data_IF_151150694114
#
_entry.id   IF_151150694114
#
_cell.length_a   1.000
_cell.length_b   1.000
_cell.length_c   1.000
_cell.angle_alpha   90.00
_cell.angle_beta   90.00
_cell.angle_gamma   90.00
#
_symmetry.space_group_name_H-M   'P 1'
#
loop_
_entity.id
_entity.type
_entity.pdbx_description
1 polymer ?
#
# COMPACT_ATOMS: atom_id res chain seq x y z
N UNK A 1 45.00 -53.08 73.08
CA UNK A 1 45.26 -52.86 71.39
C UNK A 1 45.38 -52.36 70.84
N UNK A 2 46.51 -52.68 69.18
CA UNK A 2 46.81 -51.46 68.60
C UNK A 2 45.71 -52.19 67.52
N UNK A 3 45.32 -51.80 66.53
CA UNK A 3 44.77 -51.62 65.27
C UNK A 3 45.41 -50.00 64.53
N UNK A 4 46.38 -50.65 63.23
CA UNK A 4 46.66 -49.95 62.17
C UNK A 4 45.86 -49.73 61.20
N UNK A 5 46.45 -48.65 60.16
CA UNK A 5 45.40 -48.55 58.95
C UNK A 5 45.70 -47.11 58.36
N UNK A 6 47.08 -47.06 57.82
CA UNK A 6 46.98 -46.95 56.07
C UNK A 6 46.91 -46.20 55.40
N UNK A 7 48.13 -45.37 54.66
CA UNK A 7 48.15 -43.84 53.66
C UNK A 7 47.19 -44.24 52.48
N UNK A 8 46.90 -43.21 52.02
CA UNK A 8 46.67 -42.43 50.78
C UNK A 8 46.34 -41.38 50.51
N UNK A 9 47.16 -41.05 49.41
CA UNK A 9 47.17 -39.24 49.31
C UNK A 9 46.54 -38.90 47.66
N UNK A 10 45.26 -37.79 47.43
CA UNK A 10 44.66 -37.36 46.50
C UNK A 10 45.48 -35.85 45.94
N UNK A 11 45.60 -36.61 44.48
CA UNK A 11 45.62 -35.14 43.75
C UNK A 11 45.06 -33.62 44.03
N UNK A 12 45.60 -32.57 43.18
CA UNK A 12 45.02 -31.78 43.23
C UNK A 12 44.85 -31.80 41.54
N UNK A 13 43.61 -32.07 41.65
CA UNK A 13 43.48 -31.71 40.00
C UNK A 13 43.16 -30.19 39.47
N UNK A 14 43.65 -29.47 38.64
CA UNK A 14 43.76 -28.38 38.04
C UNK A 14 42.77 -28.15 36.83
N UNK A 15 41.74 -27.79 37.10
CA UNK A 15 40.48 -27.38 35.80
C UNK A 15 41.22 -26.18 34.78
N UNK A 16 41.65 -26.57 33.50
CA UNK A 16 41.60 -25.87 32.62
C UNK A 16 40.13 -25.24 32.49
N UNK A 17 40.18 -23.90 32.66
CA UNK A 17 38.43 -23.26 31.87
C UNK A 17 38.80 -23.23 30.38
N UNK A 18 38.06 -23.72 29.65
CA UNK A 18 38.23 -23.49 28.29
C UNK A 18 37.41 -22.54 28.07
N UNK A 19 37.32 -21.14 27.93
CA UNK A 19 36.22 -20.06 27.68
C UNK A 19 35.69 -20.22 26.19
N UNK A 20 34.87 -20.57 25.74
CA UNK A 20 34.29 -20.60 24.29
C UNK A 20 33.61 -19.30 24.18
N UNK A 21 34.51 -18.75 23.63
CA UNK A 21 33.69 -17.11 23.10
C UNK A 21 32.46 -17.34 21.94
N UNK A 22 31.33 -17.44 22.23
CA UNK A 22 30.41 -17.64 21.01
C UNK A 22 30.17 -15.78 20.57
N UNK A 23 31.43 -15.98 19.49
CA UNK A 23 30.70 -14.27 18.81
C UNK A 23 30.00 -14.76 18.40
N UNK A 24 28.77 -13.59 18.75
CA UNK A 24 27.35 -13.07 17.90
C UNK A 24 27.40 -12.77 16.76
N UNK A 25 27.32 -13.16 15.75
CA UNK A 25 27.53 -13.47 14.00
C UNK A 25 26.04 -11.90 14.05
N UNK A 26 26.65 -10.38 14.22
CA UNK A 26 25.39 -9.81 14.03
C UNK A 26 25.66 -9.97 12.51
N UNK A 27 23.89 -10.36 12.07
CA UNK A 27 23.46 -10.51 10.31
C UNK A 27 22.96 -9.14 10.67
N UNK A 28 23.88 -8.73 9.10
CA UNK A 28 23.36 -7.32 8.50
C UNK A 28 21.42 -7.30 7.88
N UNK A 29 20.83 -6.62 9.03
CA UNK A 29 19.53 -7.10 8.03
C UNK A 29 19.69 -5.96 6.69
N UNK A 30 19.10 -6.18 5.70
CA UNK A 30 19.05 -5.48 4.24
C UNK A 30 18.38 -4.43 5.19
N UNK A 31 18.40 -3.73 5.40
CA UNK A 31 16.82 -2.61 5.45
C UNK A 31 16.34 -2.49 3.97
N UNK A 32 15.04 -2.79 4.26
CA UNK A 32 14.19 -2.85 2.47
C UNK A 32 14.24 -1.40 2.51
N UNK A 33 14.44 -1.35 0.86
CA UNK A 33 14.69 -0.21 0.16
C UNK A 33 13.27 0.22 0.03
N UNK A 34 12.83 1.35 0.33
CA UNK A 34 11.63 1.98 0.32
C UNK A 34 11.17 1.85 -0.83
N UNK A 35 9.67 1.30 -1.30
CA UNK A 35 9.09 1.43 -2.45
C UNK A 35 8.23 2.41 -2.65
N UNK A 36 8.84 3.18 -3.81
CA UNK A 36 8.22 4.48 -4.14
C UNK A 36 6.57 4.24 -4.46
N UNK A 37 5.71 5.06 -4.31
CA UNK A 37 4.61 5.32 -4.49
C UNK A 37 3.96 6.71 -5.27
N UNK A 38 4.38 7.12 -6.30
CA UNK A 38 3.90 8.20 -6.92
C UNK A 38 3.05 8.13 -7.81
N UNK A 39 1.88 9.51 -7.48
CA UNK A 39 0.61 9.40 -8.42
C UNK A 39 0.88 10.95 -9.40
N UNK A 40 1.13 10.88 -10.30
CA UNK A 40 1.12 11.97 -11.00
C UNK A 40 -0.34 12.94 -11.11
N UNK A 41 -1.38 12.11 -11.54
CA UNK A 41 -2.45 12.70 -11.79
C UNK A 41 -3.86 11.89 -11.40
N UNK A 42 -5.11 12.75 -10.91
CA UNK A 42 -6.43 11.91 -11.19
C UNK A 42 -7.19 12.75 -11.83
N UNK A 43 -8.26 11.96 -12.67
CA UNK A 43 -9.00 12.64 -13.52
C UNK A 43 -10.61 11.74 -13.24
N UNK A 44 -11.86 12.42 -13.07
CA UNK A 44 -13.08 11.50 -13.48
C UNK A 44 -13.49 11.81 -14.72
N UNK A 45 -14.03 10.64 -14.87
CA UNK A 45 -14.62 10.36 -16.39
C UNK A 45 -15.88 10.29 -15.96
N UNK A 46 -17.28 10.92 -16.35
CA UNK A 46 -18.66 10.73 -15.87
C UNK A 46 -19.69 10.63 -17.54
N UNK A 47 -19.91 9.61 -16.94
CA UNK A 47 -21.38 9.17 -17.84
C UNK A 47 -22.26 10.46 -18.64
N UNK A 48 -23.03 9.91 -19.88
CA UNK A 48 -23.74 11.26 -20.19
C UNK A 48 -24.87 11.77 -19.76
N UNK A 49 -25.72 10.75 -18.95
CA UNK A 49 -26.61 10.87 -17.79
C UNK A 49 -26.42 12.14 -16.56
N UNK A 50 -25.29 12.97 -16.45
CA UNK A 50 -25.33 14.16 -15.79
C UNK A 50 -24.88 15.02 -16.15
N UNK A 51 -25.51 16.22 -15.73
CA UNK A 51 -25.46 17.75 -15.95
C UNK A 51 -26.57 18.54 -15.21
N UNK A 52 -26.79 19.91 -15.59
CA UNK A 52 -27.18 20.72 -15.10
C UNK A 52 -28.49 21.65 -16.26
N UNK A 53 -29.90 20.79 -16.02
CA UNK A 53 -30.96 21.07 -16.71
C UNK A 53 -30.87 22.59 -17.13
N UNK A 54 -30.32 23.08 -18.48
CA UNK A 54 -30.66 24.66 -18.20
C UNK A 54 -32.07 25.50 -18.26
N UNK A 55 -32.87 24.97 -18.62
CA UNK A 55 -34.25 25.52 -18.98
C UNK A 55 -35.28 24.83 -17.31
N UNK A 56 -36.08 25.51 -17.27
CA UNK A 56 -37.09 25.03 -16.39
C UNK A 56 -38.01 23.64 -17.28
N UNK A 57 -37.33 22.92 -17.61
CA UNK A 57 -38.02 21.74 -17.79
C UNK A 57 -39.23 20.99 -16.42
N UNK A 58 -39.94 20.66 -17.44
CA UNK A 58 -41.64 20.53 -16.12
C UNK A 58 -40.59 19.22 -15.37
N UNK A 59 -41.03 19.24 -14.29
CA UNK A 59 -39.95 18.54 -13.29
C UNK A 59 -40.21 16.85 -13.32
N UNK A 60 -41.69 16.33 -14.48
CA UNK A 60 -41.34 14.98 -15.07
C UNK A 60 -40.41 14.70 -16.55
N UNK A 61 -40.14 15.88 -16.89
CA UNK A 61 -39.43 16.22 -18.20
C UNK A 61 -37.67 16.26 -18.02
N UNK A 62 -37.20 16.09 -16.78
CA UNK A 62 -36.04 16.19 -16.90
C UNK A 62 -35.37 15.08 -16.82
N UNK A 63 -33.92 15.26 -17.39
CA UNK A 63 -33.22 13.74 -18.19
C UNK A 63 -31.84 13.97 -17.41
N UNK A 64 -31.35 14.88 -16.77
CA UNK A 64 -30.25 15.07 -16.81
C UNK A 64 -30.29 15.12 -15.48
N UNK A 65 -28.98 14.32 -14.30
CA UNK A 65 -29.13 14.82 -12.59
C UNK A 65 -27.93 15.51 -12.41
N UNK A 66 -28.25 16.54 -11.36
CA UNK A 66 -27.12 17.35 -11.32
C UNK A 66 -26.52 16.68 -9.92
N UNK A 67 -25.35 15.96 -10.66
CA UNK A 67 -24.59 15.80 -9.18
C UNK A 67 -22.91 15.78 -9.98
N UNK A 68 -22.52 16.86 -9.13
CA UNK A 68 -20.82 17.59 -9.59
C UNK A 68 -19.62 16.88 -9.06
N UNK A 69 -18.83 16.60 -10.42
CA UNK A 69 -17.74 16.27 -9.79
C UNK A 69 -16.54 16.93 -10.19
N UNK A 70 -15.62 17.46 -8.48
CA UNK A 70 -14.70 18.28 -8.98
C UNK A 70 -13.28 17.50 -8.79
N UNK A 71 -12.24 17.59 -9.12
CA UNK A 71 -10.95 16.71 -9.22
C UNK A 71 -10.45 18.25 -8.47
N UNK A 72 -9.75 18.08 -7.46
CA UNK A 72 -9.03 18.59 -6.55
C UNK A 72 -8.15 18.38 -6.20
N UNK A 73 -7.18 16.68 -6.84
CA UNK A 73 -5.76 16.14 -6.74
C UNK A 73 -4.77 16.59 -7.05
N UNK A 74 -3.98 16.93 -6.62
CA UNK A 74 -2.36 17.41 -6.62
C UNK A 74 -1.30 16.05 -6.50
N UNK A 75 -0.41 16.14 -7.41
CA UNK A 75 0.53 15.39 -7.67
C UNK A 75 1.18 15.18 -6.18
N UNK A 76 1.09 13.98 -5.70
CA UNK A 76 2.30 13.69 -4.71
C UNK A 76 3.10 12.30 -4.40
N UNK A 77 3.94 11.95 -3.45
CA UNK A 77 4.40 10.87 -3.71
C UNK A 77 4.59 10.01 -1.86
N UNK A 78 4.11 9.15 -1.66
CA UNK A 78 4.28 8.34 -0.33
C UNK A 78 4.81 6.99 -0.31
N UNK A 79 6.23 6.84 0.06
CA UNK A 79 6.62 5.22 -0.20
C UNK A 79 5.79 4.89 0.62
N UNK A 80 5.94 3.28 0.70
CA UNK A 80 5.36 2.68 1.11
C UNK A 80 6.27 1.12 1.40
N UNK A 81 6.74 1.06 2.87
CA UNK A 81 8.26 0.27 2.72
C UNK A 81 7.56 -1.22 3.18
N UNK A 82 6.85 -1.44 3.93
CA UNK A 82 5.95 -2.31 4.82
C UNK A 82 4.42 -2.78 4.01
N UNK A 83 4.21 -4.33 3.94
CA UNK A 83 3.02 -5.17 3.55
C UNK A 83 2.03 -4.79 4.69
N UNK A 84 0.62 -3.58 4.63
CA UNK A 84 0.05 -3.75 5.24
C UNK A 84 -0.18 -1.79 5.64
N UNK A 85 1.09 -1.06 5.38
CA UNK A 85 1.08 0.23 4.98
C UNK A 85 0.18 0.66 4.30
N UNK A 86 -0.51 1.73 4.62
CA UNK A 86 -1.52 2.64 4.02
C UNK A 86 -1.60 3.92 3.81
N UNK A 87 -2.12 4.21 2.47
CA UNK A 87 -1.94 6.29 2.26
C UNK A 87 -3.02 6.47 1.55
N UNK A 88 -3.46 7.33 2.26
CA UNK A 88 -4.89 7.86 1.99
C UNK A 88 -4.95 9.44 1.62
N UNK A 89 -5.57 9.78 0.85
CA UNK A 89 -5.60 10.78 -0.12
C UNK A 89 -6.99 11.46 -0.65
N UNK A 90 -6.47 13.08 -1.12
CA UNK A 90 -8.49 13.34 -1.72
C UNK A 90 -8.11 13.77 -3.28
N UNK A 91 -9.30 13.06 -3.93
CA UNK A 91 -9.27 13.09 -5.13
C UNK A 91 -9.77 14.03 -5.76
N UNK A 92 -11.09 14.34 -5.28
CA UNK A 92 -11.65 15.53 -5.36
C UNK A 92 -13.21 15.67 -4.60
N UNK A 93 -14.01 16.43 -5.00
CA UNK A 93 -15.35 16.18 -4.01
C UNK A 93 -16.50 15.92 -5.36
N UNK A 94 -17.96 15.37 -4.86
CA UNK A 94 -18.87 15.18 -5.08
C UNK A 94 -20.02 15.58 -4.66
N UNK A 95 -20.47 16.58 -5.33
CA UNK A 95 -21.35 18.11 -4.99
C UNK A 95 -23.02 17.03 -5.70
N UNK A 96 -23.80 16.78 -4.81
CA UNK A 96 -25.14 16.12 -4.98
C UNK A 96 -25.89 17.93 -5.02
N UNK A 97 -26.84 18.32 -6.54
CA UNK A 97 -26.94 19.45 -6.86
C UNK A 97 -28.98 19.24 -7.34
N UNK A 98 -28.71 18.23 -7.22
CA UNK A 98 -30.23 18.13 -7.83
C UNK A 98 -31.63 19.05 -6.86
N UNK A 99 -31.61 20.02 -7.94
CA UNK A 99 -32.78 21.00 -7.86
C UNK A 99 -33.89 20.80 -8.62
N UNK A 100 -34.59 19.70 -8.55
CA UNK A 100 -35.65 19.90 -9.53
C UNK A 100 -36.82 20.62 -9.48
N UNK A 101 -36.74 21.69 -10.20
CA UNK A 101 -37.23 23.04 -10.96
C UNK A 101 -38.81 22.74 -11.26
N UNK A 102 -39.29 21.85 -10.96
CA UNK A 102 -41.16 21.48 -11.03
C UNK A 102 -42.06 23.11 -10.48
N UNK A 103 -42.56 23.24 -11.32
CA UNK A 103 -44.37 23.81 -10.33
C UNK A 103 -44.82 23.27 -9.35
N UNK A 104 -44.47 23.18 -7.94
CA UNK A 104 -44.68 22.63 -6.99
C UNK A 104 -43.68 22.04 -6.50
N UNK A 105 -43.52 22.12 -4.76
CA UNK A 105 -42.57 22.26 -3.98
C UNK A 105 -42.15 20.85 -3.51
N UNK A 106 -41.88 19.81 -5.05
CA UNK A 106 -41.30 18.42 -4.62
C UNK A 106 -39.88 18.44 -5.40
N UNK A 107 -38.84 18.61 -5.04
CA UNK A 107 -37.99 17.80 -5.14
C UNK A 107 -37.68 16.49 -5.14
N UNK A 108 -37.63 15.94 -6.38
CA UNK A 108 -37.36 14.37 -6.94
C UNK A 108 -36.30 14.33 -7.76
N UNK A 109 -35.87 13.48 -8.31
CA UNK A 109 -35.32 12.48 -8.86
C UNK A 109 -36.66 11.96 -9.79
N UNK A 110 -36.06 11.73 -10.72
CA UNK A 110 -37.40 11.54 -11.93
C UNK A 110 -36.75 10.22 -12.96
N UNK A 111 -37.21 9.28 -13.38
CA UNK A 111 -37.36 7.77 -13.79
C UNK A 111 -36.32 8.18 -15.04
N UNK A 112 -36.54 9.21 -15.90
CA UNK A 112 -35.39 9.60 -16.68
C UNK A 112 -34.31 10.08 -16.37
N UNK A 113 -34.23 10.76 -15.55
CA UNK A 113 -32.62 10.90 -14.73
C UNK A 113 -31.72 10.02 -14.36
N UNK A 114 -32.07 8.55 -14.47
CA UNK A 114 -30.99 7.54 -13.67
C UNK A 114 -30.31 6.62 -15.08
N UNK A 115 -30.44 7.01 -15.86
CA UNK A 115 -29.79 6.35 -17.11
C UNK A 115 -28.56 7.20 -17.30
N UNK A 116 -27.18 6.54 -17.88
CA UNK A 116 -26.19 6.80 -18.30
C UNK A 116 -25.18 7.42 -17.22
N UNK A 117 -25.52 7.16 -15.99
CA UNK A 117 -24.76 7.80 -14.67
C UNK A 117 -23.76 6.87 -14.68
N UNK A 118 -22.86 6.55 -15.23
CA UNK A 118 -21.14 5.64 -15.49
C UNK A 118 -20.46 7.09 -14.67
N UNK A 119 -19.60 6.14 -13.81
CA UNK A 119 -18.36 7.21 -13.31
C UNK A 119 -17.33 6.23 -13.03
N UNK A 120 -15.85 7.12 -13.48
CA UNK A 120 -14.69 5.93 -13.43
C UNK A 120 -13.94 7.55 -12.79
N UNK A 121 -12.68 6.82 -12.49
CA UNK A 121 -11.32 7.68 -12.02
C UNK A 121 -10.52 7.38 -12.35
N UNK A 122 -9.68 7.79 -13.36
CA UNK A 122 -8.22 7.45 -13.92
C UNK A 122 -7.03 8.00 -13.06
N UNK A 123 -6.45 7.08 -12.61
CA UNK A 123 -5.31 7.14 -11.83
C UNK A 123 -4.17 7.24 -12.48
N UNK A 124 -3.19 8.25 -12.73
CA UNK A 124 -1.40 8.00 -13.44
C UNK A 124 -0.77 7.86 -12.36
N UNK A 125 -0.10 6.86 -12.19
CA UNK A 125 0.88 6.39 -11.31
C UNK A 125 1.91 6.55 -12.13
N UNK A 126 3.10 6.94 -11.86
CA UNK A 126 4.44 7.63 -11.72
C UNK A 126 5.54 6.17 -10.94
N UNK A 127 5.45 5.47 -9.82
CA UNK A 127 6.30 4.39 -9.06
C UNK A 127 4.70 3.55 -8.46
N UNK A 128 4.88 2.57 -8.83
CA UNK A 128 5.80 1.82 -8.74
C UNK A 128 6.15 1.42 -10.68
N UNK A 129 5.29 2.11 -11.38
CA UNK A 129 5.46 1.87 -12.60
C UNK A 129 4.85 3.77 -13.48
N UNK A 130 4.54 3.87 -14.42
CA UNK A 130 4.43 4.40 -15.37
C UNK A 130 3.19 3.66 -15.87
N UNK A 131 1.63 3.99 -15.23
CA UNK A 131 0.55 3.32 -15.87
C UNK A 131 -0.56 4.01 -15.25
N UNK A 132 -1.47 3.87 -16.36
CA UNK A 132 -2.90 4.76 -15.63
C UNK A 132 -3.62 3.57 -15.78
N UNK A 133 -4.69 3.85 -14.00
CA UNK A 133 -5.50 2.76 -13.53
C UNK A 133 -6.75 3.45 -13.45
N UNK A 134 -7.29 2.89 -14.41
CA UNK A 134 -9.05 3.60 -14.21
C UNK A 134 -9.62 2.26 -13.51
N UNK A 135 -10.78 3.53 -12.23
CA UNK A 135 -11.41 2.59 -11.41
C UNK A 135 -12.81 3.04 -11.58
N UNK A 136 -13.90 1.61 -11.37
CA UNK A 136 -15.16 2.46 -12.14
C UNK A 136 -16.49 2.18 -11.35
N UNK A 137 -17.26 2.72 -10.71
CA UNK A 137 -17.77 3.19 -9.85
C UNK A 137 -19.22 2.14 -9.74
N UNK A 138 -19.65 1.55 -9.14
CA UNK A 138 -21.41 0.98 -9.10
C UNK A 138 -21.89 2.43 -8.71
N UNK A 139 -23.12 2.90 -9.66
CA UNK A 139 -23.82 4.18 -9.16
C UNK A 139 -25.33 3.25 -9.19
N UNK A 140 -26.00 3.97 -7.79
CA UNK A 140 -27.39 4.00 -7.51
C UNK A 140 -28.08 5.00 -7.50
N UNK A 141 -28.91 5.23 -8.28
CA UNK A 141 -29.80 6.68 -8.39
C UNK A 141 -31.28 6.35 -8.39
N UNK A 142 -32.19 6.67 -7.04
CA UNK A 142 -33.57 6.43 -6.89
C UNK A 142 -34.32 7.41 -7.40
N UNK A 143 -34.95 7.17 -8.19
CA UNK A 143 -36.26 8.13 -8.37
C UNK A 143 -37.21 8.23 -7.37
N UNK A 144 -37.59 9.34 -7.02
CA UNK A 144 -38.20 9.57 -6.21
C UNK A 144 -37.80 10.85 -5.49
N UNK A 145 -38.87 11.58 -3.73
CA UNK A 145 -38.76 12.60 -3.76
C UNK A 145 -37.40 12.83 -2.71
N UNK A 146 -36.75 13.91 -2.65
CA UNK A 146 -35.28 14.23 -1.74
C UNK A 146 -35.50 14.50 -0.99
N UNK A 147 -35.04 14.23 0.25
CA UNK A 147 -34.53 14.86 1.21
C UNK A 147 -35.56 13.97 2.02
N UNK A 148 -35.86 12.57 1.77
CA UNK A 148 -36.29 11.91 2.40
C UNK A 148 -35.38 10.52 3.01
N UNK A 149 -35.55 9.73 4.31
CA UNK A 149 -34.72 8.87 4.94
C UNK A 149 -33.85 7.83 3.59
N UNK A 150 -34.86 7.41 2.84
CA UNK A 150 -33.73 6.48 1.77
C UNK A 150 -32.62 7.30 0.89
N UNK A 151 -31.85 6.98 0.22
CA UNK A 151 -30.35 7.38 0.07
C UNK A 151 -31.18 7.69 -1.86
N UNK A 152 -31.12 9.03 -1.75
CA UNK A 152 -31.34 9.15 -3.45
C UNK A 152 -30.14 9.05 -4.82
N UNK A 153 -28.93 9.04 -3.96
CA UNK A 153 -27.93 8.81 -5.02
C UNK A 153 -26.66 8.32 -4.25
N UNK A 154 -25.79 7.31 -4.81
CA UNK A 154 -25.18 6.80 -4.00
C UNK A 154 -23.99 6.26 -5.36
N UNK A 155 -22.56 6.37 -4.74
CA UNK A 155 -21.84 5.89 -5.58
C UNK A 155 -20.54 5.07 -4.73
N UNK A 156 -20.62 3.94 -5.30
CA UNK A 156 -20.07 2.74 -4.45
C UNK A 156 -18.49 2.13 -5.48
N UNK A 157 -17.92 1.52 -4.80
CA UNK A 157 -16.48 1.55 -5.27
C UNK A 157 -15.97 0.01 -5.16
N UNK A 158 -15.60 -0.94 -6.15
CA UNK A 158 -14.81 -1.91 -5.71
C UNK A 158 -13.17 -1.88 -5.86
N UNK A 159 -12.90 -2.59 -4.01
CA UNK A 159 -11.61 -2.69 -4.02
C UNK A 159 -10.93 -3.22 -5.66
N UNK A 160 -9.51 -2.21 -5.70
CA UNK A 160 -9.31 -3.20 -6.60
C UNK A 160 -7.51 -3.45 -6.79
N UNK A 161 -7.13 -4.87 -6.70
CA UNK A 161 -6.01 -4.92 -6.17
C UNK A 161 -4.80 -5.03 -7.96
N UNK A 162 -3.89 -4.27 -7.57
CA UNK A 162 -2.83 -4.35 -8.96
C UNK A 162 -1.52 -4.77 -8.60
N UNK A 163 -0.83 -5.31 -9.45
CA UNK A 163 0.35 -6.43 -9.00
C UNK A 163 1.48 -5.87 -9.96
N UNK A 164 2.49 -5.32 -9.45
CA UNK A 164 3.64 -4.63 -9.78
C UNK A 164 4.82 -5.16 -9.52
N UNK A 165 5.82 -5.11 -10.43
CA UNK A 165 7.13 -6.16 -10.17
C UNK A 165 6.89 -7.31 -10.76
N UNK A 166 7.39 -8.21 -9.91
CA UNK A 166 7.47 -9.24 -9.96
C UNK A 166 7.08 -9.73 -8.35
N UNK A 167 6.07 -10.10 -8.37
CA UNK A 167 5.34 -10.47 -6.58
C UNK A 167 4.71 -9.15 -5.72
N UNK A 168 5.00 -8.27 -6.33
CA UNK A 168 4.39 -7.15 -5.66
C UNK A 168 3.01 -7.07 -6.10
N UNK A 169 2.20 -6.64 -4.92
CA UNK A 169 0.73 -6.50 -5.07
C UNK A 169 0.14 -5.23 -3.76
N UNK A 170 -0.43 -4.55 -4.43
CA UNK A 170 -1.29 -3.20 -3.97
C UNK A 170 -2.75 -3.02 -4.04
N UNK A 171 -3.36 -2.78 -3.57
CA UNK A 171 -4.67 -2.18 -3.46
C UNK A 171 -5.17 -1.00 -3.74
N UNK A 172 -6.12 -0.37 -4.51
CA UNK A 172 -6.62 0.62 -4.30
C UNK A 172 -8.07 0.67 -3.81
N UNK A 173 -8.46 1.33 -2.60
CA UNK A 173 -9.84 1.51 -2.31
C UNK A 173 -10.24 2.93 -2.03
N UNK A 174 -11.26 3.23 -3.04
CA UNK A 174 -11.83 4.55 -3.02
C UNK A 174 -13.21 4.36 -2.10
N UNK A 175 -13.61 5.48 -1.09
CA UNK A 175 -14.44 5.50 -0.06
C UNK A 175 -15.89 5.48 -1.30
N UNK A 176 -16.76 4.88 -0.34
CA UNK A 176 -18.12 5.29 -0.94
C UNK A 176 -18.79 6.73 -0.65
N UNK A 177 -19.78 7.42 -0.93
CA UNK A 177 -20.43 8.02 -0.85
C UNK A 177 -21.94 8.15 -1.34
N UNK A 178 -22.55 8.51 -0.09
CA UNK A 178 -23.83 8.68 -0.20
C UNK A 178 -24.87 10.22 0.33
N UNK A 179 -26.11 10.27 -0.50
CA UNK A 179 -26.39 11.34 -0.11
C UNK A 179 -28.06 10.72 -0.05
N UNK A 180 -28.34 11.46 1.18
CA UNK A 180 -30.02 11.44 1.64
C UNK A 180 -30.20 12.13 2.89
N UNK A 181 -31.38 12.45 3.19
CA UNK A 181 -32.11 13.20 4.27
C UNK A 181 -31.47 14.71 4.02
N UNK A 182 -29.77 15.32 3.87
CA UNK A 182 -29.90 16.67 3.28
C UNK A 182 -29.14 16.31 2.17
N UNK A 183 -29.84 16.37 1.02
CA UNK A 183 -29.46 16.41 -0.21
C UNK A 183 -28.64 17.69 -0.47
N UNK A 184 -27.89 18.64 0.08
CA UNK A 184 -27.16 19.97 0.00
C UNK A 184 -25.76 19.90 0.50
N UNK A 185 -24.53 19.61 -0.20
CA UNK A 185 -23.50 20.07 0.12
C UNK A 185 -22.29 19.12 -0.45
N UNK A 186 -21.32 19.16 -0.82
CA UNK A 186 -20.40 18.50 -1.29
C UNK A 186 -19.55 17.37 -0.26
N UNK A 187 -19.29 16.30 -0.99
CA UNK A 187 -18.81 15.09 0.53
C UNK A 187 -17.23 15.25 -0.81
N UNK A 188 -16.41 14.56 0.36
CA UNK A 188 -14.71 14.77 -0.20
C UNK A 188 -14.90 12.85 -0.81
N UNK A 189 -14.20 12.71 -2.36
CA UNK A 189 -13.69 11.59 -2.41
C UNK A 189 -12.48 10.89 -1.96
N UNK A 190 -12.47 10.45 -1.66
CA UNK A 190 -10.89 9.71 -0.94
C UNK A 190 -10.50 8.71 -1.74
N UNK A 191 -9.11 8.33 -2.11
CA UNK A 191 -8.33 6.78 -2.59
C UNK A 191 -7.59 6.37 -1.21
N UNK A 192 -7.51 5.45 -1.14
CA UNK A 192 -6.54 4.89 -0.59
C UNK A 192 -5.75 3.15 -1.07
N UNK A 193 -4.42 3.51 -0.96
CA UNK A 193 -3.57 2.83 -1.51
C UNK A 193 -2.92 2.22 0.00
N UNK A 194 -2.88 0.93 -0.19
CA UNK A 194 -2.65 -0.28 0.80
C UNK A 194 -1.67 -1.15 -0.03
N UNK A 195 -0.33 -1.61 0.56
CA UNK A 195 0.60 -2.02 0.01
C UNK A 195 -0.11 -3.86 0.58
N UNK A 196 0.00 -4.76 -0.39
CA UNK A 196 -0.48 -6.04 -0.15
C UNK A 196 1.29 -7.01 0.12
N UNK A 197 1.97 -6.84 -1.05
CA UNK A 197 3.03 -7.79 -0.94
C UNK A 197 4.07 -7.11 -1.81
N UNK A 198 5.22 -7.24 -0.96
CA UNK A 198 6.40 -6.67 -1.72
C UNK A 198 6.71 -7.07 -2.65
N UNK A 199 7.60 -6.39 -3.64
CA UNK A 199 7.97 -7.65 -4.57
C UNK A 199 9.52 -8.05 -4.70
N UNK A 200 9.51 -9.12 -4.64
CA UNK A 200 10.78 -9.88 -4.90
C UNK A 200 11.63 -9.05 -5.33
N UNK A 201 12.93 -9.48 -4.31
CA UNK A 201 14.14 -8.46 -4.52
C UNK A 201 14.68 -8.92 -5.65
N UNK A 202 15.00 -8.05 -6.65
CA UNK A 202 15.45 -8.50 -8.14
C UNK A 202 16.57 -9.56 -8.13
N UNK A 203 16.58 -10.98 -8.54
CA UNK A 203 17.75 -11.56 -7.86
C UNK A 203 19.49 -10.95 -8.01
N UNK A 204 19.77 -10.18 -7.10
CA UNK A 204 21.01 -9.69 -7.00
C UNK A 204 21.70 -10.16 -8.23
N UNK A 205 22.02 -9.46 -8.94
CA UNK A 205 22.79 -9.30 -9.94
C UNK A 205 24.31 -8.50 -9.43
N UNK A 206 24.38 -9.07 -8.14
CA UNK A 206 25.83 -9.10 -7.51
C UNK A 206 26.52 -10.00 -7.95
N UNK A 207 27.33 -9.91 -9.26
CA UNK A 207 28.66 -10.20 -9.32
C UNK A 207 29.13 -9.69 -7.75
N UNK A 208 28.95 -10.79 -6.66
CA UNK A 208 29.69 -10.43 -5.30
C UNK A 208 30.63 -11.14 -5.40
N UNK A 209 31.63 -10.25 -5.51
CA UNK A 209 33.24 -10.12 -5.67
C UNK A 209 33.47 -11.00 -4.43
N UNK A 210 33.61 -12.13 -4.59
CA UNK A 210 33.54 -13.42 -3.51
C UNK A 210 34.63 -12.59 -2.84
N UNK A 211 34.21 -11.74 -1.57
CA UNK A 211 34.80 -11.34 -0.31
C UNK A 211 35.46 -12.49 0.20
N UNK A 212 36.65 -12.64 0.42
CA UNK A 212 37.07 -13.95 0.61
C UNK A 212 37.03 -13.85 1.96
N UNK A 213 36.17 -14.69 2.76
CA UNK A 213 35.80 -15.12 4.08
C UNK A 213 37.01 -15.01 5.14
N UNK A 214 37.18 -14.59 6.31
CA UNK A 214 38.24 -14.08 7.05
C UNK A 214 39.11 -15.46 7.04
N UNK A 215 38.36 -16.74 7.17
CA UNK A 215 38.80 -18.22 7.63
C UNK A 215 39.90 -17.90 6.63
N UNK A 216 39.70 -17.63 4.72
CA UNK A 216 41.01 -18.02 3.98
C UNK A 216 42.09 -16.78 4.41
N UNK A 217 42.18 -15.94 5.04
CA UNK A 217 43.33 -15.04 5.65
C UNK A 217 43.77 -16.04 6.66
N UNK A 218 42.72 -16.49 7.68
CA UNK A 218 43.44 -17.15 8.35
C UNK A 218 44.60 -18.39 8.26
N UNK A 219 44.08 -18.87 7.01
CA UNK A 219 44.45 -20.35 6.17
C UNK A 219 46.16 -19.55 5.95
N UNK A 220 46.24 -19.21 5.18
CA UNK A 220 47.05 -18.22 4.72
C UNK A 220 48.19 -17.68 5.93
N UNK A 221 47.92 -16.91 6.61
CA UNK A 221 48.64 -16.65 8.08
C UNK A 221 49.10 -17.50 8.95
N UNK A 222 48.52 -18.73 9.13
CA UNK A 222 48.96 -20.26 9.25
C UNK A 222 50.03 -20.91 8.63
N UNK A 223 49.42 -21.18 7.07
CA UNK A 223 50.80 -21.78 6.01
C UNK A 223 52.39 -21.07 6.52
N UNK A 224 52.30 -19.43 6.47
CA UNK A 224 53.60 -18.74 6.55
C UNK A 224 54.26 -18.59 7.62
N UNK A 225 53.31 -18.85 9.16
CA UNK A 225 53.77 -18.93 10.42
C UNK A 225 54.49 -20.50 10.59
N UNK A 226 53.64 -21.64 9.53
CA UNK A 226 54.59 -23.29 10.00
C UNK A 226 55.67 -22.96 9.30
N UNK A 227 56.33 -22.24 8.25
CA UNK A 227 57.58 -21.99 7.22
C UNK A 227 58.86 -21.76 7.98
N UNK A 228 58.12 -20.98 9.16
CA UNK A 228 59.59 -20.42 9.90
C UNK A 228 59.95 -21.60 10.89
N UNK A 229 59.16 -22.43 11.61
CA UNK A 229 59.30 -23.12 12.56
C UNK A 229 59.91 -24.71 11.65
N UNK A 230 59.86 -24.77 10.55
CA UNK A 230 60.25 -26.13 10.32
C UNK A 230 62.09 -25.77 9.74
N UNK A 231 62.74 -24.92 10.08
CA UNK A 231 63.93 -24.12 9.66
C UNK A 231 64.66 -23.97 10.22
N UNK A 232 64.53 -24.93 11.84
CA UNK A 232 65.73 -24.43 13.22
C UNK A 232 65.90 -25.94 13.43
N UNK A 233 65.23 -26.99 12.80
CA UNK A 233 65.75 -28.55 13.12
C UNK A 233 66.79 -29.17 12.55
N UNK A 234 67.73 -28.52 11.71
CA UNK A 234 68.81 -29.52 11.47
C UNK A 234 70.04 -27.93 11.44
N UNK A 235 70.56 -28.39 13.12
CA UNK A 235 71.62 -28.30 13.11
C UNK A 235 72.09 -29.44 14.36
#
# INVERSE_FOLDING_TARGET
MRTSMTIVPTLRSAAILCTVLFGSASFAQASPVPLGFSIAGAAPTLGAGYGQETDRVEADKASLLDVRFANTFSAQDNPLSEVGQSWTFELGTVDFRELNTGSGNAHKITSNETDGLGVSWLLSFTEPWVTDINLTAHITANAGPLGDAPVDYGVYWTDTPMNFGTGGQFRIRLNDISFADSHLGAQTQTATVTLLELPEAAPNNDLALAIPEPASLALVGVALAGLTVARRRKR
#
